data_IF_740701908506
#
_entry.id   IF_740701908506
#
_cell.length_a   1.000
_cell.length_b   1.000
_cell.length_c   1.000
_cell.angle_alpha   90.00
_cell.angle_beta   90.00
_cell.angle_gamma   90.00
#
_symmetry.space_group_name_H-M   'P 1'
#
loop_
_entity.id
_entity.type
_entity.pdbx_description
1 polymer ?
#
# COMPACT_ATOMS: atom_id res chain seq x y z
N UNK A 1 -44.72 -36.60 49.62
CA UNK A 1 -43.90 -37.67 48.83
C UNK A 1 -42.80 -36.56 48.59
N UNK A 2 -42.06 -36.95 49.02
CA UNK A 2 -40.62 -35.98 48.36
C UNK A 2 -39.77 -36.72 47.16
N UNK A 3 -39.55 -36.26 45.62
CA UNK A 3 -38.89 -36.63 44.59
C UNK A 3 -37.41 -35.69 45.02
N UNK A 4 -36.32 -36.12 45.34
CA UNK A 4 -34.94 -35.47 44.67
C UNK A 4 -34.75 -36.25 43.94
N UNK A 5 -33.54 -35.16 42.97
CA UNK A 5 -32.96 -35.43 41.91
C UNK A 5 -32.00 -34.37 41.89
N UNK A 6 -30.49 -35.32 42.73
CA UNK A 6 -29.53 -34.76 41.86
C UNK A 6 -28.35 -34.67 41.09
N UNK A 7 -27.82 -34.22 40.19
CA UNK A 7 -27.76 -34.31 39.34
C UNK A 7 -26.50 -33.05 38.27
N UNK A 8 -25.26 -32.99 38.76
CA UNK A 8 -23.97 -32.74 37.99
C UNK A 8 -24.18 -31.79 36.95
N UNK A 9 -23.49 -30.50 37.23
CA UNK A 9 -22.78 -29.82 36.08
C UNK A 9 -22.03 -30.20 35.53
N UNK A 10 -22.43 -29.61 34.39
CA UNK A 10 -21.73 -30.27 32.42
C UNK A 10 -20.18 -29.22 32.77
N UNK A 11 -18.80 -29.90 32.38
CA UNK A 11 -18.26 -29.19 32.44
C UNK A 11 -17.53 -28.41 31.18
N UNK A 12 -17.31 -26.96 30.84
CA UNK A 12 -17.44 -26.14 29.64
C UNK A 12 -16.08 -27.14 28.74
N UNK A 13 -16.14 -26.70 27.21
CA UNK A 13 -15.28 -27.03 26.36
C UNK A 13 -13.68 -26.73 26.61
N UNK A 14 -13.58 -25.63 27.25
CA UNK A 14 -12.27 -25.35 27.69
C UNK A 14 -11.36 -26.66 28.41
N UNK A 15 -11.97 -27.54 29.23
CA UNK A 15 -11.48 -28.59 29.95
C UNK A 15 -10.99 -29.70 28.91
N UNK A 16 -11.82 -29.82 27.62
CA UNK A 16 -11.27 -30.92 26.73
C UNK A 16 -9.78 -30.81 25.67
N UNK A 17 -9.51 -29.43 25.75
CA UNK A 17 -8.32 -28.84 24.94
C UNK A 17 -6.67 -29.20 25.46
N UNK A 18 -6.50 -29.34 26.99
CA UNK A 18 -5.32 -29.13 27.33
C UNK A 18 -4.71 -30.62 27.01
N UNK A 19 -5.06 -31.61 26.57
CA UNK A 19 -4.82 -32.87 26.79
C UNK A 19 -3.93 -33.72 25.65
N UNK A 20 -3.71 -32.98 24.51
CA UNK A 20 -3.38 -33.44 23.09
C UNK A 20 -2.39 -33.04 22.86
N UNK A 21 -1.09 -32.46 23.82
CA UNK A 21 0.19 -31.99 23.06
C UNK A 21 1.28 -32.16 24.19
N UNK A 22 2.13 -33.28 24.03
CA UNK A 22 3.09 -33.93 24.74
C UNK A 22 4.31 -32.55 24.57
N UNK A 23 4.70 -32.54 26.15
CA UNK A 23 5.66 -31.28 26.83
C UNK A 23 6.84 -31.75 26.34
N UNK A 24 7.22 -32.24 25.51
CA UNK A 24 8.88 -32.35 25.28
C UNK A 24 9.05 -31.29 24.06
N UNK A 25 8.33 -30.60 23.33
CA UNK A 25 9.04 -29.46 22.21
C UNK A 25 9.23 -28.19 22.83
N UNK A 26 9.38 -27.76 23.76
CA UNK A 26 10.03 -26.24 24.02
C UNK A 26 11.38 -26.12 24.06
N UNK A 27 11.66 -25.29 22.97
CA UNK A 27 13.25 -24.95 22.35
C UNK A 27 12.84 -23.51 23.36
N UNK A 28 13.87 -23.40 23.82
CA UNK A 28 13.90 -22.52 24.64
C UNK A 28 13.82 -21.19 23.93
N UNK A 29 12.73 -20.10 24.54
CA UNK A 29 12.86 -18.91 23.85
C UNK A 29 13.64 -17.74 25.35
N UNK A 30 14.71 -16.95 25.11
CA UNK A 30 15.37 -16.39 26.33
C UNK A 30 14.21 -15.06 26.57
N UNK A 31 14.20 -14.94 28.01
CA UNK A 31 13.06 -14.10 29.12
C UNK A 31 13.02 -12.69 28.33
N UNK A 32 11.28 -12.12 28.66
CA UNK A 32 11.35 -10.98 27.57
C UNK A 32 11.58 -9.89 29.45
N UNK A 33 12.44 -9.44 29.10
CA UNK A 33 12.88 -8.13 29.92
C UNK A 33 13.08 -6.70 28.53
N UNK A 34 12.58 -5.80 29.42
CA UNK A 34 12.95 -4.39 28.69
C UNK A 34 11.18 -4.66 27.56
N UNK A 35 10.10 -4.69 27.96
CA UNK A 35 9.24 -3.60 27.51
C UNK A 35 8.12 -3.33 28.69
N UNK A 36 8.62 -2.23 29.46
CA UNK A 36 8.10 -1.64 30.36
C UNK A 36 6.37 -0.69 29.99
N UNK A 37 5.43 -1.42 30.10
CA UNK A 37 4.15 -0.58 30.68
C UNK A 37 3.86 0.67 29.80
N UNK A 38 2.90 0.95 29.12
CA UNK A 38 2.41 2.07 28.94
C UNK A 38 1.00 1.71 28.58
N UNK A 39 0.08 1.56 29.20
CA UNK A 39 -1.34 1.54 28.87
C UNK A 39 -1.46 3.36 29.05
N UNK A 40 -1.30 3.83 27.89
CA UNK A 40 -1.32 5.11 27.57
C UNK A 40 -2.76 5.47 26.39
N UNK A 41 -3.79 6.54 27.22
CA UNK A 41 -4.52 7.18 25.95
C UNK A 41 -4.14 7.30 24.79
N UNK A 42 -4.60 7.35 23.42
CA UNK A 42 -3.90 7.79 22.14
C UNK A 42 -3.46 9.49 22.53
N UNK A 43 -2.06 9.17 22.05
CA UNK A 43 -1.16 10.41 22.46
C UNK A 43 -2.02 11.84 21.80
N UNK A 44 -1.92 12.91 22.37
CA UNK A 44 -2.63 14.34 21.55
C UNK A 44 -1.49 14.40 20.45
N UNK A 45 -2.42 15.26 19.27
CA UNK A 45 -1.79 14.89 17.94
C UNK A 45 0.03 15.74 18.35
N UNK A 46 0.99 15.45 18.41
CA UNK A 46 2.36 15.61 19.02
C UNK A 46 3.20 14.72 18.04
N UNK A 47 4.25 15.43 17.10
CA UNK A 47 4.65 15.62 16.10
C UNK A 47 4.38 14.73 14.86
N UNK A 48 4.02 15.41 14.21
CA UNK A 48 4.51 14.71 12.82
C UNK A 48 5.76 15.53 12.87
N UNK A 49 6.38 14.05 12.34
CA UNK A 49 8.42 14.78 11.69
C UNK A 49 7.88 15.15 10.56
N UNK A 50 7.89 16.50 10.56
CA UNK A 50 8.42 17.69 9.29
C UNK A 50 10.05 16.78 8.82
N UNK A 51 10.38 16.03 8.55
CA UNK A 51 11.79 15.53 8.23
C UNK A 51 11.47 15.93 6.68
N UNK A 52 12.87 16.32 6.48
CA UNK A 52 12.66 16.68 4.87
C UNK A 52 12.83 15.61 4.08
N UNK A 53 12.82 15.43 2.50
CA UNK A 53 13.41 14.74 1.83
C UNK A 53 14.71 14.33 1.68
N UNK A 54 14.87 12.88 1.55
CA UNK A 54 15.99 12.45 1.54
C UNK A 54 17.00 12.48 0.18
N UNK A 55 16.23 13.11 -0.98
CA UNK A 55 16.98 13.96 -2.67
C UNK A 55 16.20 14.80 -2.18
N UNK A 56 17.12 15.56 -3.14
CA UNK A 56 16.20 17.13 -3.67
C UNK A 56 16.50 16.65 -5.12
N UNK A 57 15.14 17.88 -5.53
CA UNK A 57 14.64 17.32 -6.51
C UNK A 57 14.98 18.71 -7.44
N UNK A 58 16.88 18.72 -7.80
CA UNK A 58 17.33 19.30 -8.78
C UNK A 58 17.65 19.03 -10.57
N UNK A 59 16.57 17.71 -10.62
CA UNK A 59 16.38 17.14 -11.82
C UNK A 59 15.51 16.35 -12.15
N UNK A 60 14.94 16.04 -13.32
CA UNK A 60 13.39 15.54 -13.62
C UNK A 60 13.96 14.06 -13.09
N UNK A 61 12.60 13.43 -12.54
CA UNK A 61 12.64 12.13 -11.89
C UNK A 61 13.07 11.28 -12.26
N UNK A 62 12.83 11.11 -13.61
CA UNK A 62 13.03 9.94 -14.57
C UNK A 62 14.60 9.70 -14.62
N UNK A 63 15.63 10.89 -14.42
CA UNK A 63 17.01 10.15 -14.47
C UNK A 63 17.02 9.75 -13.16
N UNK A 64 16.35 9.46 -12.23
CA UNK A 64 16.56 8.98 -10.40
C UNK A 64 16.87 7.55 -10.88
N UNK A 65 17.39 6.36 -10.40
CA UNK A 65 16.66 5.30 -10.17
C UNK A 65 15.60 4.96 -9.83
N UNK A 66 15.15 3.64 -9.86
CA UNK A 66 13.71 2.99 -9.95
C UNK A 66 13.53 3.71 -7.99
N UNK A 67 14.90 3.15 -7.37
CA UNK A 67 15.07 3.07 -5.67
C UNK A 67 14.60 4.36 -5.27
N UNK A 68 15.92 5.33 -5.83
CA UNK A 68 15.40 6.77 -5.77
C UNK A 68 14.48 7.47 -6.25
N UNK A 69 13.58 7.44 -7.17
CA UNK A 69 12.36 7.15 -7.64
C UNK A 69 11.68 6.95 -6.06
N UNK A 70 11.59 5.35 -5.61
CA UNK A 70 10.74 5.06 -4.93
C UNK A 70 10.57 5.39 -3.73
N UNK A 71 11.78 6.23 -3.01
CA UNK A 71 12.06 6.87 -1.87
C UNK A 71 11.25 8.43 -1.77
N UNK A 72 11.67 8.97 -3.03
CA UNK A 72 11.21 10.54 -3.24
C UNK A 72 9.20 10.47 -3.23
N UNK A 73 8.95 9.37 -3.53
CA UNK A 73 7.30 8.94 -3.59
C UNK A 73 6.68 8.28 -2.47
N UNK A 74 7.75 7.58 -1.90
CA UNK A 74 7.85 7.20 -0.15
C UNK A 74 7.32 8.83 1.01
N UNK A 75 8.54 9.18 0.85
CA UNK A 75 8.72 10.35 1.63
C UNK A 75 7.87 11.23 1.32
N UNK A 76 7.25 11.34 -0.05
CA UNK A 76 5.98 12.30 0.23
C UNK A 76 4.45 12.35 0.68
N UNK A 77 4.45 10.53 0.21
CA UNK A 77 3.63 10.34 0.48
C UNK A 77 3.66 9.95 1.93
N UNK A 78 4.45 9.45 2.62
CA UNK A 78 4.43 9.77 4.62
C UNK A 78 3.87 11.47 4.61
N UNK A 79 4.35 12.43 3.97
CA UNK A 79 4.44 13.63 4.05
C UNK A 79 2.58 14.50 4.09
N UNK A 80 2.06 13.26 3.06
CA UNK A 80 0.71 13.62 2.78
C UNK A 80 -0.26 13.77 4.15
N UNK A 81 0.04 13.14 5.32
CA UNK A 81 -0.80 12.78 6.65
C UNK A 81 -0.61 14.34 7.40
N UNK A 82 0.07 15.14 7.31
CA UNK A 82 0.60 16.42 7.53
C UNK A 82 -0.37 17.73 7.51
N UNK A 83 0.24 18.64 8.14
CA UNK A 83 -0.75 19.56 7.71
C UNK A 83 -0.02 20.16 6.82
N UNK A 84 -1.10 20.67 5.91
CA UNK A 84 -0.35 21.40 4.43
C UNK A 84 1.04 22.69 4.46
N UNK A 85 0.42 23.60 5.78
CA UNK A 85 1.69 24.76 5.89
C UNK A 85 3.10 24.17 6.14
N UNK A 86 2.60 22.90 6.98
CA UNK A 86 4.40 22.55 6.94
C UNK A 86 5.12 21.79 5.89
N UNK A 87 3.91 21.35 5.46
CA UNK A 87 4.48 20.46 4.02
C UNK A 87 5.06 21.20 3.01
N UNK A 88 4.28 22.50 2.89
CA UNK A 88 4.80 23.70 1.77
C UNK A 88 6.16 24.10 2.37
N UNK A 89 6.49 24.28 3.34
CA UNK A 89 7.67 24.41 4.19
C UNK A 89 9.20 23.38 3.40
N UNK A 90 8.63 22.42 3.84
CA UNK A 90 9.54 21.60 3.90
C UNK A 90 10.05 20.92 2.39
N UNK A 91 8.76 20.82 1.53
CA UNK A 91 9.36 20.46 0.28
C UNK A 91 9.91 21.38 -0.39
N UNK A 92 9.52 22.89 -0.33
CA UNK A 92 10.04 23.84 -0.84
C UNK A 92 11.86 23.79 -0.94
N UNK A 93 12.10 23.06 0.81
CA UNK A 93 13.27 22.98 0.84
C UNK A 93 14.24 22.07 0.00
N UNK A 94 13.19 20.94 -0.50
CA UNK A 94 13.36 20.21 -1.35
C UNK A 94 13.62 20.28 -2.91
N UNK A 95 13.25 21.51 -3.54
CA UNK A 95 13.13 21.95 -4.56
C UNK A 95 11.54 21.77 -5.28
N UNK A 96 11.12 21.34 -4.61
CA UNK A 96 9.22 21.34 -4.90
C UNK A 96 9.43 23.26 -4.99
N UNK A 97 8.85 23.51 -5.86
CA UNK A 97 8.41 24.62 -6.21
C UNK A 97 6.54 25.43 -6.34
N UNK A 98 6.18 24.21 -6.40
CA UNK A 98 4.25 24.09 -6.18
C UNK A 98 3.71 23.10 -5.19
N UNK A 99 2.94 23.44 -4.67
CA UNK A 99 2.78 22.64 -3.55
C UNK A 99 1.13 22.67 -3.14
N UNK A 100 0.33 22.42 -4.27
CA UNK A 100 -1.18 22.14 -3.91
C UNK A 100 -1.55 20.95 -2.96
N UNK A 101 -2.97 21.79 -2.05
CA UNK A 101 -3.63 20.51 -1.17
C UNK A 101 -5.26 20.77 -1.77
N UNK A 102 -5.46 19.69 -2.21
CA UNK A 102 -7.21 19.44 -2.89
C UNK A 102 -7.68 18.14 -1.93
N UNK A 103 -8.90 18.91 -1.56
CA UNK A 103 -9.70 18.70 -0.31
C UNK A 103 -11.07 18.26 -0.57
N UNK A 104 -11.59 17.49 -0.91
CA UNK A 104 -13.21 17.27 -1.12
C UNK A 104 -13.85 15.72 -0.15
N UNK A 105 -14.54 16.47 0.43
CA UNK A 105 -15.76 15.13 1.34
C UNK A 105 -14.80 14.35 2.50
N UNK A 106 -13.71 14.81 2.71
CA UNK A 106 -12.93 13.84 3.34
C UNK A 106 -11.68 12.88 2.26
N UNK A 107 -12.12 12.96 1.18
CA UNK A 107 -10.46 12.57 -0.07
C UNK A 107 -9.59 13.76 -0.04
N UNK A 108 -8.51 13.27 0.56
CA UNK A 108 -7.56 14.33 -0.06
C UNK A 108 -6.00 13.44 -0.71
N UNK A 109 -5.59 14.97 -1.51
CA UNK A 109 -4.25 14.79 -2.32
C UNK A 109 -3.69 15.95 -2.49
N UNK A 110 -2.18 15.88 -2.62
CA UNK A 110 -1.28 16.71 -2.92
C UNK A 110 -0.57 16.45 -4.41
N UNK A 111 -1.00 17.83 -4.86
CA UNK A 111 -0.17 18.32 -6.08
C UNK A 111 1.32 18.80 -5.90
N UNK A 112 2.24 17.83 -5.92
CA UNK A 112 3.64 18.82 -5.78
C UNK A 112 4.18 19.09 -7.54
N UNK A 113 4.74 20.36 -7.60
CA UNK A 113 5.38 20.29 -8.73
C UNK A 113 7.00 21.03 -8.73
N UNK A 114 7.85 20.78 -9.73
CA UNK A 114 8.88 21.11 -9.67
C UNK A 114 9.29 21.52 -10.86
N UNK A 115 10.32 22.26 -11.50
CA UNK A 115 10.74 22.22 -12.74
C UNK A 115 10.30 21.82 -13.68
N UNK A 116 10.48 20.67 -13.58
CA UNK A 116 10.60 19.31 -14.10
C UNK A 116 9.36 17.92 -14.31
N UNK A 117 9.06 18.22 -12.91
CA UNK A 117 7.87 17.00 -13.33
C UNK A 117 6.19 17.36 -12.11
N UNK A 118 5.63 16.91 -12.78
CA UNK A 118 4.58 17.03 -11.66
C UNK A 118 3.97 15.39 -11.06
N UNK A 119 3.71 15.66 -9.55
CA UNK A 119 3.30 14.67 -8.95
C UNK A 119 2.20 14.62 -7.55
N UNK A 120 1.60 13.64 -7.82
CA UNK A 120 0.24 13.64 -7.80
C UNK A 120 0.10 12.52 -6.54
N UNK A 121 -0.06 13.12 -5.35
CA UNK A 121 0.19 11.99 -4.37
C UNK A 121 -1.18 12.21 -3.00
N UNK A 122 -1.90 11.33 -3.04
CA UNK A 122 -3.15 10.84 -2.58
C UNK A 122 -2.73 10.46 -1.24
N UNK A 123 -3.53 10.82 0.14
CA UNK A 123 -3.62 10.46 1.33
C UNK A 123 -4.19 8.62 1.48
N UNK A 124 -4.36 7.83 2.17
CA UNK A 124 -4.70 7.56 2.86
C UNK A 124 -5.67 7.49 4.04
N UNK A 125 -6.72 6.51 4.39
CA UNK A 125 -7.52 6.66 5.46
C UNK A 125 -6.67 6.40 7.16
N UNK A 126 -6.91 6.72 8.15
CA UNK A 126 -6.27 6.04 9.36
C UNK A 126 -6.93 4.56 9.63
N UNK A 127 -6.18 3.75 10.15
CA UNK A 127 -6.43 2.51 10.39
C UNK A 127 -7.54 2.24 11.21
N UNK A 128 -8.27 2.81 12.15
CA UNK A 128 -9.65 2.53 12.21
C UNK A 128 -10.53 2.82 11.16
N UNK A 129 -10.40 4.10 10.20
CA UNK A 129 -11.68 4.09 9.38
C UNK A 129 -10.58 3.25 8.43
N UNK A 130 -9.73 2.10 8.23
CA UNK A 130 -9.88 1.02 6.71
C UNK A 130 -10.39 0.14 8.04
N UNK A 131 -10.39 -0.01 8.91
CA UNK A 131 -11.51 -1.76 9.54
C UNK A 131 -13.16 -1.19 9.40
N UNK A 132 -13.47 0.17 9.36
CA UNK A 132 -14.74 0.35 8.87
C UNK A 132 -14.60 0.63 7.32
N UNK A 133 -13.99 1.11 6.98
CA UNK A 133 -14.04 0.53 5.18
C UNK A 133 -13.98 -0.58 4.92
N UNK A 134 -13.32 -1.56 5.43
CA UNK A 134 -13.54 -3.12 5.25
C UNK A 134 -14.57 -3.72 5.60
N UNK A 135 -14.98 -3.16 6.74
CA UNK A 135 -16.47 -4.03 7.29
C UNK A 135 -17.52 -2.97 6.53
N UNK A 136 -17.55 -2.54 5.91
CA UNK A 136 -18.70 -1.47 5.04
C UNK A 136 -18.04 -1.99 3.81
N UNK A 137 -17.01 -2.71 3.54
CA UNK A 137 -16.43 -3.16 2.17
C UNK A 137 -17.77 -4.31 1.32
N UNK A 138 -18.79 -3.49 1.40
CA UNK A 138 -19.65 -3.78 0.44
C UNK A 138 -18.50 -3.71 -1.24
N UNK A 139 -17.86 -4.35 -1.19
CA UNK A 139 -16.91 -4.64 -2.58
C UNK A 139 -17.62 -4.93 -3.73
N UNK A 140 -18.47 -3.55 -4.24
CA UNK A 140 -19.17 -3.95 -5.36
C UNK A 140 -17.98 -2.95 -5.79
N UNK A 141 -17.66 -3.25 -7.48
CA UNK A 141 -17.17 -3.12 -8.76
C UNK A 141 -17.89 -2.13 -9.40
N UNK A 142 -18.05 -0.82 -9.35
CA UNK A 142 -18.47 0.18 -10.46
C UNK A 142 -17.74 -0.66 -12.04
N UNK A 143 -18.51 -0.23 -13.02
CA UNK A 143 -18.34 -0.44 -14.29
C UNK A 143 -17.56 0.76 -15.00
N UNK A 144 -16.92 1.06 -15.58
CA UNK A 144 -15.81 2.05 -16.36
C UNK A 144 -15.69 1.44 -17.68
N UNK A 145 -15.18 2.58 -18.40
CA UNK A 145 -14.87 2.65 -20.08
C UNK A 145 -13.82 1.39 -20.28
N UNK A 146 -13.17 1.15 -19.44
CA UNK A 146 -12.12 0.22 -19.36
C UNK A 146 -12.13 -0.99 -18.58
N UNK A 147 -13.43 -0.90 -17.64
CA UNK A 147 -13.57 -2.32 -17.22
C UNK A 147 -14.05 -2.11 -15.94
N UNK A 148 -13.46 -3.11 -14.41
CA UNK A 148 -14.53 -2.24 -13.74
C UNK A 148 -13.42 -2.14 -12.04
N UNK A 149 -14.07 -1.00 -11.18
CA UNK A 149 -12.98 -0.08 -10.29
C UNK A 149 -14.01 -0.83 -8.97
N UNK A 150 -13.30 -0.42 -8.10
CA UNK A 150 -13.79 -0.74 -6.71
C UNK A 150 -14.15 0.84 -6.40
N UNK A 151 -15.93 0.89 -5.92
CA UNK A 151 -16.61 1.73 -6.06
C UNK A 151 -15.89 2.78 -5.14
N UNK A 152 -15.87 2.60 -3.95
CA UNK A 152 -15.41 3.44 -3.08
C UNK A 152 -14.15 3.90 -3.77
N UNK A 153 -13.28 3.77 -4.21
CA UNK A 153 -12.13 4.57 -4.81
C UNK A 153 -12.38 5.47 -5.92
N UNK A 154 -12.79 4.67 -6.65
CA UNK A 154 -13.64 5.58 -7.83
C UNK A 154 -14.56 6.69 -7.25
N UNK A 155 -15.47 6.80 -6.37
CA UNK A 155 -16.37 7.79 -5.66
C UNK A 155 -14.84 8.58 -4.81
N UNK A 156 -13.54 8.32 -3.98
CA UNK A 156 -12.95 9.18 -3.90
C UNK A 156 -12.66 10.19 -5.20
N UNK A 157 -11.98 9.07 -5.67
CA UNK A 157 -11.42 10.43 -7.40
C UNK A 157 -12.39 10.90 -7.37
N UNK A 158 -13.49 10.81 -8.28
CA UNK A 158 -14.37 11.39 -8.69
C UNK A 158 -14.76 12.80 -7.80
N UNK A 159 -14.59 12.37 -6.94
CA UNK A 159 -15.01 13.94 -5.91
C UNK A 159 -13.25 14.92 -6.11
N UNK A 160 -12.05 14.56 -6.18
CA UNK A 160 -10.99 15.45 -6.60
C UNK A 160 -10.66 15.57 -7.61
N UNK A 161 -10.81 14.37 -8.69
CA UNK A 161 -10.52 14.83 -10.00
C UNK A 161 -10.50 15.79 -10.81
N UNK A 162 -11.72 16.81 -10.67
CA UNK A 162 -11.88 18.07 -11.89
C UNK A 162 -10.93 19.18 -11.00
N UNK A 163 -10.92 19.55 -9.70
CA UNK A 163 -9.68 19.98 -9.14
C UNK A 163 -8.07 19.38 -9.63
N UNK A 164 -8.04 18.24 -9.66
CA UNK A 164 -6.95 17.57 -10.02
C UNK A 164 -6.60 17.84 -12.02
N UNK A 165 -7.46 17.78 -12.40
CA UNK A 165 -7.84 17.82 -13.62
C UNK A 165 -7.63 19.46 -14.20
N UNK A 166 -8.22 20.13 -13.51
CA UNK A 166 -7.66 21.39 -13.54
C UNK A 166 -6.04 22.00 -14.23
N UNK A 167 -5.40 21.57 -12.79
CA UNK A 167 -4.64 21.43 -11.92
C UNK A 167 -3.37 20.52 -13.72
N UNK A 168 -4.14 20.09 -14.07
CA UNK A 168 -3.12 18.97 -15.33
C UNK A 168 -3.53 19.39 -16.81
N UNK A 169 -4.15 20.38 -16.73
CA UNK A 169 -4.81 20.93 -17.83
C UNK A 169 -3.23 21.91 -18.45
N UNK A 170 -3.03 22.32 -17.58
CA UNK A 170 -2.16 23.37 -17.97
C UNK A 170 -0.52 22.85 -17.93
N UNK A 171 -0.61 21.73 -17.07
CA UNK A 171 0.64 21.12 -17.15
C UNK A 171 1.20 20.13 -17.98
N UNK A 172 2.24 21.17 -18.64
CA UNK A 172 3.26 20.07 -19.80
C UNK A 172 4.72 19.20 -19.64
N UNK A 173 4.62 19.18 -18.05
CA UNK A 173 6.00 18.30 -17.39
C UNK A 173 5.19 16.83 -16.83
N UNK A 174 5.98 15.89 -17.08
CA UNK A 174 5.35 14.18 -17.06
C UNK A 174 5.11 14.36 -15.58
N UNK A 175 3.72 13.20 -15.34
CA UNK A 175 3.11 12.96 -14.40
C UNK A 175 3.31 11.68 -13.40
N UNK A 176 3.61 11.98 -12.57
CA UNK A 176 3.91 10.79 -11.47
C UNK A 176 2.89 10.50 -10.78
N UNK A 177 2.17 9.20 -9.86
CA UNK A 177 1.29 8.96 -8.92
C UNK A 177 1.80 8.26 -7.94
N UNK A 178 1.57 9.15 -6.31
CA UNK A 178 1.87 8.27 -5.17
C UNK A 178 0.94 8.37 -4.71
N UNK A 179 1.04 7.24 -3.25
CA UNK A 179 0.13 6.90 -2.48
C UNK A 179 0.67 5.90 -1.29
N UNK A 180 -0.26 5.89 -0.24
CA UNK A 180 0.05 5.09 0.56
C UNK A 180 -1.35 4.20 1.68
N UNK A 181 -1.48 3.23 1.26
CA UNK A 181 -2.61 2.82 1.94
C UNK A 181 -3.94 2.64 0.77
N UNK A 182 -5.14 3.31 1.24
CA UNK A 182 -6.19 3.71 0.74
C UNK A 182 -5.57 5.11 -0.97
N UNK A 183 -4.98 5.55 -0.48
CA UNK A 183 -4.08 6.78 -1.25
C UNK A 183 -3.25 6.34 -2.32
N UNK A 184 -3.02 4.69 -2.20
CA UNK A 184 -2.04 4.15 -3.34
C UNK A 184 -3.42 3.44 -4.33
N UNK A 185 -4.25 3.23 -3.74
CA UNK A 185 -5.27 2.84 -4.64
C UNK A 185 -6.42 4.46 -5.11
N UNK A 186 -6.23 5.22 -4.90
CA UNK A 186 -6.66 6.48 -5.51
C UNK A 186 -5.68 6.75 -6.45
N UNK A 187 -4.56 6.68 -6.04
CA UNK A 187 -3.26 7.40 -7.10
C UNK A 187 -3.29 6.40 -8.41
N UNK A 188 -3.59 5.31 -8.23
CA UNK A 188 -3.99 4.33 -9.57
C UNK A 188 -4.78 4.35 -10.50
N UNK A 189 -6.02 5.22 -9.33
CA UNK A 189 -7.54 5.31 -10.34
C UNK A 189 -7.21 6.66 -10.60
N UNK A 190 -6.82 7.67 -10.29
CA UNK A 190 -5.88 9.02 -10.56
C UNK A 190 -5.17 9.01 -12.52
N UNK A 191 -3.94 8.11 -11.95
CA UNK A 191 -3.38 7.97 -13.22
C UNK A 191 -4.00 7.59 -14.41
N UNK A 192 -5.01 6.43 -14.29
CA UNK A 192 -5.98 5.78 -15.35
C UNK A 192 -6.84 6.81 -15.79
N UNK A 193 -7.17 7.78 -14.94
CA UNK A 193 -8.18 8.70 -15.74
C UNK A 193 -7.29 10.02 -16.32
N UNK A 194 -5.93 10.23 -15.99
CA UNK A 194 -5.51 10.76 -16.00
C UNK A 194 -5.20 10.74 -18.09
N UNK A 195 -5.10 9.55 -18.12
CA UNK A 195 -4.73 8.74 -19.29
C UNK A 195 -6.15 8.56 -20.17
N UNK A 196 -7.01 8.82 -19.83
CA UNK A 196 -8.16 8.86 -19.98
C UNK A 196 -8.86 10.38 -20.76
N UNK A 197 -8.98 11.35 -19.76
CA UNK A 197 -8.73 12.93 -20.08
C UNK A 197 -8.22 13.28 -21.19
N UNK A 198 -8.94 14.08 -21.42
CA UNK A 198 -8.31 14.71 -22.88
C UNK A 198 -7.50 16.27 -22.35
N UNK A 199 -6.43 16.04 -21.68
CA UNK A 199 -5.52 16.61 -21.09
C UNK A 199 -4.21 16.38 -21.75
N UNK A 200 -2.88 17.17 -21.54
CA UNK A 200 -1.76 17.04 -21.94
C UNK A 200 -1.02 15.78 -21.82
N UNK A 201 -1.48 16.30 -20.52
CA UNK A 201 -0.36 15.04 -19.37
C UNK A 201 -0.81 13.59 -19.62
N UNK A 202 0.51 13.31 -19.13
CA UNK A 202 0.45 11.60 -19.36
C UNK A 202 1.33 11.23 -18.54
N UNK A 203 0.59 9.72 -17.84
CA UNK A 203 1.37 8.79 -16.48
C UNK A 203 2.25 8.43 -16.80
N UNK A 204 3.51 8.90 -15.91
CA UNK A 204 4.73 8.59 -16.67
C UNK A 204 4.58 6.52 -15.40
N UNK A 205 4.39 6.86 -14.41
CA UNK A 205 4.38 5.93 -13.41
C UNK A 205 4.10 5.86 -12.04
N UNK A 206 3.45 5.11 -11.31
CA UNK A 206 2.85 4.91 -10.43
C UNK A 206 2.99 4.25 -8.91
N UNK A 207 3.53 5.03 -7.96
CA UNK A 207 4.22 4.20 -6.86
C UNK A 207 3.46 4.22 -5.53
N UNK A 208 3.35 3.00 -5.32
CA UNK A 208 1.85 2.70 -4.25
C UNK A 208 2.73 2.09 -3.15
N UNK A 209 2.29 2.06 -1.77
CA UNK A 209 3.20 1.79 -0.44
C UNK A 209 1.79 0.93 0.20
N UNK A 210 1.68 -0.46 0.64
CA UNK A 210 0.71 -0.98 0.95
C UNK A 210 -0.77 -0.64 0.64
N UNK A 211 -0.86 -0.69 -0.83
CA UNK A 211 -2.27 -0.12 -1.41
C UNK A 211 -3.04 -1.41 -1.70
N UNK A 212 -4.50 -1.75 -1.50
CA UNK A 212 -5.52 -2.55 -1.84
C UNK A 212 -5.47 -2.98 -3.80
N UNK A 213 -6.46 -3.65 -3.82
CA UNK A 213 -6.58 -4.06 -5.19
C UNK A 213 -7.57 -2.80 -5.78
N UNK A 214 -7.31 -2.63 -6.92
CA UNK A 214 -8.09 -1.45 -7.58
C UNK A 214 -9.72 -1.53 -8.46
N UNK A 215 -9.42 -2.73 -9.16
CA UNK A 215 -10.65 -3.08 -9.95
C UNK A 215 -10.19 -4.37 -10.46
N UNK A 216 -10.79 -5.22 -11.30
CA UNK A 216 -10.81 -6.13 -12.47
C UNK A 216 -9.60 -6.34 -12.73
N UNK A 217 -9.58 -7.62 -13.76
CA UNK A 217 -8.51 -7.70 -14.69
C UNK A 217 -8.20 -7.25 -15.97
N UNK A 218 -9.26 -6.63 -17.04
CA UNK A 218 -9.19 -5.66 -17.55
C UNK A 218 -8.82 -4.44 -17.36
N UNK A 219 -9.71 -3.37 -15.98
CA UNK A 219 -9.26 -2.60 -15.28
C UNK A 219 -7.41 -2.32 -15.01
N UNK A 220 -6.82 -3.35 -14.07
CA UNK A 220 -5.54 -3.40 -14.19
C UNK A 220 -4.55 -4.53 -15.21
N UNK A 221 -5.07 -4.26 -16.14
CA UNK A 221 -3.79 -4.25 -17.71
C UNK A 221 -4.32 -2.63 -18.39
N UNK A 222 -5.03 -2.23 -17.99
CA UNK A 222 -5.45 -0.92 -18.65
C UNK A 222 -4.26 -0.17 -18.85
N UNK A 223 -3.65 0.41 -17.95
CA UNK A 223 -2.40 1.43 -18.12
C UNK A 223 -1.05 0.39 -18.09
N UNK A 224 -0.84 0.37 -19.24
CA UNK A 224 0.74 -0.34 -19.67
C UNK A 224 1.93 0.72 -19.07
N UNK A 225 1.67 1.03 -18.44
CA UNK A 225 2.95 2.18 -17.54
C UNK A 225 3.68 1.40 -15.90
N UNK A 226 5.04 1.81 -15.60
CA UNK A 226 5.42 1.03 -14.83
C UNK A 226 4.89 1.76 -13.38
N UNK A 227 3.95 0.41 -12.64
CA UNK A 227 3.62 0.80 -11.28
C UNK A 227 4.23 -0.23 -10.11
N UNK A 228 5.26 0.34 -9.39
CA UNK A 228 5.72 0.15 -8.02
C UNK A 228 5.20 0.32 -7.07
N UNK A 229 5.04 -1.50 -6.86
CA UNK A 229 3.48 -1.93 -5.78
C UNK A 229 4.46 -2.24 -4.66
N UNK A 230 4.89 -1.50 -3.56
CA UNK A 230 5.70 -1.85 -1.93
C UNK A 230 4.64 -2.29 -1.94
N UNK A 231 4.98 -3.95 -1.15
CA UNK A 231 4.38 -4.60 0.01
C UNK A 231 5.05 -5.47 0.74
N UNK A 232 5.40 -4.77 2.42
CA UNK A 232 5.65 -4.96 3.34
C UNK A 232 5.20 -6.37 3.98
N UNK A 233 6.04 -7.78 4.45
CA UNK A 233 5.40 -8.88 5.22
C UNK A 233 4.29 -8.81 5.94
N UNK A 234 4.07 -8.26 7.16
CA UNK A 234 3.18 -8.02 7.53
C UNK A 234 2.22 -7.29 7.26
N UNK A 235 2.06 -6.37 6.46
CA UNK A 235 0.81 -5.79 5.47
C UNK A 235 0.07 -6.83 5.04
N UNK A 236 -1.56 -6.34 5.20
CA UNK A 236 -2.12 -7.38 5.19
C UNK A 236 -3.29 -6.99 4.15
N UNK A 237 -3.57 -5.42 3.95
CA UNK A 237 -4.00 -4.44 3.35
C UNK A 237 -3.90 -5.04 1.56
N UNK A 238 -2.49 -5.07 1.37
CA UNK A 238 -2.72 -4.86 -0.49
C UNK A 238 -3.26 -6.47 -0.75
N UNK A 239 -4.03 -7.51 0.11
CA UNK A 239 -4.50 -8.45 0.37
C UNK A 239 -6.24 -8.37 -0.45
N UNK A 240 -6.90 -7.39 0.25
CA UNK A 240 -7.45 -7.12 -0.15
C UNK A 240 -8.01 -5.95 -1.22
N UNK A 241 -9.22 -5.99 -2.38
CA UNK A 241 -10.52 -7.11 -1.89
C UNK A 241 -9.34 -8.26 -2.22
N UNK A 242 -10.21 -9.61 -2.11
CA UNK A 242 -9.88 -10.56 -2.65
C UNK A 242 -9.74 -11.17 -3.69
N UNK A 243 -8.94 -12.16 -4.40
CA UNK A 243 -8.90 -12.53 -6.25
C UNK A 243 -10.14 -13.12 -6.68
N UNK A 244 -10.68 -13.70 -5.61
CA UNK A 244 -12.03 -14.80 -5.87
C UNK A 244 -13.13 -14.02 -6.17
N UNK A 245 -13.03 -12.70 -5.75
CA UNK A 245 -13.98 -11.63 -5.89
C UNK A 245 -13.78 -10.74 -7.67
N UNK A 246 -12.81 -11.56 -8.35
CA UNK A 246 -12.80 -10.81 -9.70
C UNK A 246 -11.61 -9.35 -9.54
N UNK A 247 -11.08 -9.25 -8.53
CA UNK A 247 -9.76 -8.15 -7.77
C UNK A 247 -8.42 -8.71 -8.93
N UNK A 248 -8.19 -7.86 -9.21
CA UNK A 248 -6.51 -7.84 -9.42
C UNK A 248 -5.64 -7.11 -9.08
N UNK A 249 -4.67 -7.17 -8.82
CA UNK A 249 -3.39 -6.23 -8.74
C UNK A 249 -2.56 -5.53 -10.30
N UNK A 250 -3.00 -4.12 -9.95
CA UNK A 250 -2.47 -3.29 -10.91
C UNK A 250 -0.54 -3.39 -11.18
N UNK A 251 0.15 -3.20 -11.62
CA UNK A 251 1.75 -2.97 -11.61
C UNK A 251 2.52 -4.23 -10.99
N UNK A 252 3.20 -3.70 -10.73
CA UNK A 252 4.77 -4.96 -10.31
C UNK A 252 4.76 -4.80 -8.47
N UNK A 253 4.67 -5.74 -8.40
CA UNK A 253 5.02 -6.29 -6.58
C UNK A 253 6.55 -6.06 -6.64
N UNK A 254 6.84 -5.31 -5.29
CA UNK A 254 7.95 -5.24 -4.60
C UNK A 254 8.06 -5.51 -3.36
N UNK A 255 8.14 -6.90 -3.17
CA UNK A 255 8.10 -7.44 -1.93
C UNK A 255 9.23 -7.25 -1.18
N UNK A 256 8.73 -6.79 0.21
CA UNK A 256 9.93 -6.89 0.94
C UNK A 256 9.55 -7.73 2.83
N UNK A 257 10.82 -9.10 2.44
CA UNK A 257 10.66 -9.52 3.89
C UNK A 257 10.57 -9.27 5.11
N UNK A 258 10.40 -10.08 6.21
CA UNK A 258 10.67 -9.76 7.37
C UNK A 258 12.23 -8.99 8.25
N UNK A 259 12.77 -9.39 7.17
CA UNK A 259 14.57 -8.20 7.73
C UNK A 259 15.05 -7.35 6.82
N UNK A 260 13.46 -6.72 5.63
CA UNK A 260 13.93 -5.62 5.60
C UNK A 260 14.43 -5.56 4.08
N UNK A 261 14.44 -6.76 3.01
CA UNK A 261 15.24 -7.17 2.09
C UNK A 261 13.85 -7.65 0.92
N UNK A 262 14.18 -7.08 -0.11
CA UNK A 262 13.61 -7.28 -1.26
C UNK A 262 13.45 -8.91 -1.64
N UNK A 263 12.53 -9.48 -1.82
CA UNK A 263 12.43 -10.69 -1.25
C UNK A 263 11.34 -11.74 -2.62
N UNK A 264 11.84 -12.74 -3.78
CA UNK A 264 10.85 -13.23 -4.25
C UNK A 264 10.34 -14.38 -3.48
N UNK A 265 9.05 -14.47 -3.02
CA UNK A 265 8.91 -15.99 -2.25
C UNK A 265 7.76 -16.06 -2.70
N UNK A 266 7.45 -17.61 -2.87
CA UNK A 266 5.98 -18.15 -3.80
C UNK A 266 4.90 -17.81 -3.25
N UNK A 267 3.63 -18.21 -3.76
CA UNK A 267 2.09 -17.21 -3.43
C UNK A 267 1.07 -17.87 -2.36
N UNK A 268 1.42 -19.47 -2.35
CA UNK A 268 0.36 -20.66 -2.03
C UNK A 268 0.78 -20.36 -0.53
N UNK A 269 1.73 -20.86 -0.24
CA UNK A 269 1.94 -21.14 1.33
C UNK A 269 1.86 -19.94 2.27
N UNK A 270 2.15 -18.73 0.99
CA UNK A 270 2.30 -17.51 1.93
C UNK A 270 0.29 -16.99 2.47
N UNK A 271 -0.28 -17.48 1.40
CA UNK A 271 -1.60 -16.97 1.13
C UNK A 271 -2.64 -17.41 2.52
N UNK A 272 -2.33 -18.74 2.83
CA UNK A 272 -2.79 -19.47 3.62
C UNK A 272 -2.74 -19.07 5.61
N UNK A 273 -1.05 -18.69 5.30
CA UNK A 273 -0.34 -18.20 7.12
C UNK A 273 -1.39 -16.39 7.30
N UNK A 274 -1.32 -16.10 5.93
CA UNK A 274 -2.06 -14.56 5.96
C UNK A 274 -3.21 -14.60 5.97
N UNK A 275 -3.74 -15.04 5.81
CA UNK A 275 -5.40 -15.64 6.31
C UNK A 275 -5.90 -15.78 7.65
N UNK A 276 -5.19 -16.68 7.87
CA UNK A 276 -5.16 -17.68 9.11
C UNK A 276 -4.58 -16.15 10.40
N UNK A 277 -3.43 -15.66 10.09
CA UNK A 277 -2.66 -14.47 10.95
C UNK A 277 -3.85 -13.60 11.46
N UNK A 278 -4.65 -12.92 10.12
CA UNK A 278 -5.78 -12.03 10.55
C UNK A 278 -7.14 -12.55 11.20
N UNK A 279 -7.86 -13.90 10.74
CA UNK A 279 -8.47 -14.37 11.09
C UNK A 279 -8.20 -15.00 12.94
N UNK A 280 -7.45 -14.87 13.60
CA UNK A 280 -6.44 -15.28 14.64
C UNK A 280 -5.85 -13.71 15.64
N UNK A 281 -5.95 -12.37 14.40
CA UNK A 281 -5.29 -11.60 15.47
C UNK A 281 -7.08 -10.73 15.56
N UNK A 282 -7.87 -10.87 14.88
CA UNK A 282 -9.11 -10.18 14.82
C UNK A 282 -9.47 -10.61 16.39
N UNK A 283 -9.83 -12.24 16.86
CA UNK A 283 -10.20 -12.86 17.62
C UNK A 283 -9.29 -12.17 18.87
N UNK A 284 -8.34 -11.91 19.03
CA UNK A 284 -7.41 -11.11 20.32
C UNK A 284 -7.35 -9.68 20.63
N UNK A 285 -7.93 -8.89 19.83
CA UNK A 285 -8.04 -7.64 19.85
C UNK A 285 -6.11 -6.96 20.38
N UNK A 286 -5.65 -7.87 19.68
CA UNK A 286 -4.00 -7.14 19.46
C UNK A 286 -3.66 -6.76 18.05
N UNK A 287 -3.55 -5.69 17.67
CA UNK A 287 -3.51 -5.10 16.52
C UNK A 287 -2.11 -4.88 16.77
N UNK A 288 -1.50 -5.84 16.29
CA UNK A 288 0.85 -5.36 15.32
C UNK A 288 0.52 -5.25 14.19
N UNK A 289 -0.81 -5.58 13.11
CA UNK A 289 -0.27 -5.49 12.02
C UNK A 289 -0.64 -4.04 11.17
N UNK A 290 -1.43 -3.06 11.69
CA UNK A 290 -1.12 -1.77 11.63
C UNK A 290 -0.45 -0.74 11.83
N UNK A 291 0.61 -1.08 12.95
CA UNK A 291 1.84 -0.44 12.75
C UNK A 291 2.59 -0.78 11.27
N UNK A 292 2.47 -2.00 11.44
CA UNK A 292 3.33 -2.06 10.08
C UNK A 292 3.17 -1.86 8.76
N UNK A 293 1.94 -1.19 9.03
CA UNK A 293 1.04 -0.51 7.77
C UNK A 293 1.26 0.60 7.62
N UNK A 294 2.12 1.01 8.87
CA UNK A 294 2.41 2.61 8.68
C UNK A 294 3.69 3.68 7.76
N UNK A 295 3.33 4.32 6.82
CA UNK A 295 4.29 4.97 6.14
C UNK A 295 5.42 4.90 6.42
N UNK A 296 5.39 5.29 7.90
CA UNK A 296 7.02 5.28 8.63
C UNK A 296 8.06 4.21 8.01
N UNK A 297 7.01 2.95 8.45
CA UNK A 297 7.55 1.84 8.30
C UNK A 297 8.53 1.48 6.80
N UNK A 298 7.08 2.00 5.65
CA UNK A 298 7.55 1.84 4.35
C UNK A 298 8.60 2.75 4.05
N UNK A 299 8.84 4.34 4.48
CA UNK A 299 10.14 5.07 4.50
C UNK A 299 11.30 4.27 4.98
N UNK A 300 11.15 4.39 6.29
CA UNK A 300 12.47 3.39 6.96
C UNK A 300 13.11 1.84 5.73
N UNK A 301 12.34 1.30 5.42
CA UNK A 301 12.61 0.16 4.71
C UNK A 301 13.18 0.84 3.05
N UNK A 302 12.62 1.48 2.46
CA UNK A 302 12.72 2.14 1.14
C UNK A 302 14.55 3.39 1.80
N UNK A 303 14.78 3.75 2.55
CA UNK A 303 15.60 4.26 3.07
C UNK A 303 16.66 3.48 3.48
N UNK A 304 16.54 2.18 3.70
CA UNK A 304 17.47 1.67 4.30
C UNK A 304 18.14 0.88 3.05
N UNK A 305 17.09 0.42 1.99
CA UNK A 305 17.88 0.39 0.63
C UNK A 305 18.22 1.08 -0.14
N UNK A 306 17.93 2.29 0.05
CA UNK A 306 18.70 3.13 -0.87
C UNK A 306 19.87 3.28 -0.20
N UNK A 307 20.32 3.81 0.82
CA UNK A 307 21.48 3.90 1.69
C UNK A 307 22.69 2.32 1.76
N UNK A 308 21.76 1.22 1.28
CA UNK A 308 23.17 0.22 0.79
C UNK A 308 22.97 0.20 -1.06
N UNK A 309 21.99 1.01 -1.48
CA UNK A 309 22.46 1.19 -3.21
C UNK A 309 23.82 2.12 -2.96
N UNK A 310 23.63 3.12 -1.88
CA UNK A 310 25.12 3.93 -2.60
C UNK A 310 25.98 3.08 -1.83
N UNK A 311 25.97 2.18 -0.88
CA UNK A 311 27.32 1.61 -0.51
C UNK A 311 27.96 0.59 -1.53
N UNK A 312 26.86 0.30 -2.88
CA UNK A 312 27.82 -0.03 -3.71
C UNK A 312 27.15 -1.49 -3.94
N UNK A 313 25.71 -1.70 -3.35
CA UNK A 313 25.24 -2.89 -3.52
C UNK A 313 23.96 -2.86 -4.66
N UNK A 314 23.60 -4.03 -5.67
CA UNK A 314 23.15 -3.29 -6.93
C UNK A 314 21.70 -3.77 -7.13
N UNK A 315 20.56 -3.09 -6.85
CA UNK A 315 19.15 -3.82 -6.53
C UNK A 315 18.68 -3.57 -8.16
N UNK A 316 18.39 -5.00 -8.21
CA UNK A 316 17.24 -4.85 -10.01
C UNK A 316 16.25 -4.51 -9.51
N UNK A 317 15.50 -4.08 -10.22
CA UNK A 317 14.00 -3.60 -10.05
C UNK A 317 13.47 -4.70 -10.68
N UNK A 318 12.26 -5.12 -10.10
CA UNK A 318 11.52 -6.71 -10.18
C UNK A 318 11.17 -6.51 -11.78
N UNK A 319 11.29 -7.37 -13.01
CA UNK A 319 10.55 -7.56 -14.17
C UNK A 319 9.39 -7.31 -13.88
N UNK A 320 8.36 -7.53 -14.51
CA UNK A 320 6.88 -7.45 -14.71
C UNK A 320 6.73 -9.62 -14.59
N UNK A 321 6.00 -10.25 -14.02
CA UNK A 321 5.83 -11.48 -14.50
C UNK A 321 5.36 -11.88 -15.73
N UNK A 322 6.53 -11.68 -16.96
CA UNK A 322 6.65 -12.28 -18.01
C UNK A 322 5.83 -14.01 -17.99
N UNK A 323 5.10 -13.86 -18.64
CA UNK A 323 4.81 -15.77 -18.21
C UNK A 323 4.88 -15.99 -19.74
N UNK A 324 6.27 -15.67 -19.99
CA UNK A 324 6.58 -17.02 -21.66
C UNK A 324 5.49 -18.13 -21.14
N UNK A 325 4.69 -18.25 -21.42
CA UNK A 325 4.22 -19.64 -22.27
C UNK A 325 5.17 -20.25 -23.35
N UNK A 326 6.51 -20.59 -23.01
CA UNK A 326 7.00 -21.60 -24.22
C UNK A 326 6.97 -22.27 -24.48
N UNK A 327 5.98 -22.81 -25.05
CA UNK A 327 5.53 -24.01 -25.92
C UNK A 327 4.75 -23.81 -27.51
N UNK A 328 5.19 -23.84 -28.31
CA UNK A 328 4.86 -24.16 -29.62
C UNK A 328 5.84 -24.42 -31.09
N UNK A 329 6.42 -25.87 -30.77
CA UNK A 329 7.36 -25.66 -31.36
C UNK A 329 6.46 -27.05 -32.91
N UNK A 330 6.28 -26.56 -34.20
CA UNK A 330 6.03 -27.08 -34.92
C UNK A 330 5.69 -26.30 -36.27
N UNK A 331 6.51 -27.02 -37.40
CA UNK A 331 7.10 -27.75 -38.22
C UNK A 331 7.59 -26.85 -39.38
N UNK A 332 8.58 -26.86 -39.56
CA UNK A 332 9.91 -26.88 -41.20
C UNK A 332 8.43 -27.42 -42.26
N UNK A 333 7.90 -27.15 -42.91
CA UNK A 333 8.76 -26.84 -44.37
C UNK A 333 7.60 -27.00 -45.65
N UNK A 334 8.06 -26.58 -46.85
CA UNK A 334 7.64 -25.54 -47.55
C UNK A 334 7.43 -26.47 -49.19
N UNK A 335 6.89 -26.34 -50.05
CA UNK A 335 7.11 -25.89 -51.54
C UNK A 335 7.27 -24.44 -52.06
#
# INVERSE_FOLDING_TARGET
MQFTMDGSSIPSVKQRVDRLIPKSLILDLPPPELIGSMTQAPPPIACFPAEPLSIRLDRALHQLSWLDKSLVMAELSRLAYGPPELISKVVYEAGIDQCDFVQQAGSEAYVFGTKYDCMIVSRGTEPTKLEDIAADAKAWTVACDIGRVHSGFDSHVQLLWPDIENRLRENQRPVWFGGHSLGGAMAAVCAVRCKLSPIPSNPQAIFSFGAPRVGNRQYASFLKIRHYRWVNNNDIVPRFPPRFMGYHHMGREIYVNRKGKISRIHNWLRFHDRVRGFLYGLRRGKIDYLCDHSMREYVAIVRHLHRTEKQGTRFTCPQAATRHRSAMRCSEEPP
#
